data_IF_404701414979
#
_entry.id   IF_404701414979
#
_cell.length_a   1.000
_cell.length_b   1.000
_cell.length_c   1.000
_cell.angle_alpha   90.00
_cell.angle_beta   90.00
_cell.angle_gamma   90.00
#
_symmetry.space_group_name_H-M   'P 1'
#
loop_
_entity.id
_entity.type
_entity.pdbx_description
1 polymer ?
#
# COMPACT_ATOMS: atom_id res chain seq x y z
N UNK A 1 -28.57 -70.50 38.17
CA UNK A 1 -29.23 -69.44 38.88
C UNK A 1 -27.73 -68.77 39.35
N UNK A 2 -27.97 -67.70 38.90
CA UNK A 2 -27.10 -66.57 39.87
C UNK A 2 -25.56 -66.61 40.79
N UNK A 3 -24.58 -65.77 40.43
CA UNK A 3 -23.47 -65.08 40.70
C UNK A 3 -22.84 -65.72 41.65
N UNK A 4 -21.69 -64.69 41.62
CA UNK A 4 -20.06 -65.08 42.37
C UNK A 4 -19.38 -66.09 41.83
N UNK A 5 -18.13 -65.52 41.96
CA UNK A 5 -16.94 -64.96 41.99
C UNK A 5 -15.18 -65.35 41.65
N UNK A 6 -14.58 -64.40 41.02
CA UNK A 6 -13.41 -64.73 40.90
C UNK A 6 -12.26 -65.02 41.12
N UNK A 7 -11.63 -65.27 40.73
CA UNK A 7 -9.82 -64.27 40.48
C UNK A 7 -8.81 -65.29 38.94
N UNK A 8 -8.67 -64.53 38.60
CA UNK A 8 -7.00 -64.41 38.30
C UNK A 8 -6.63 -64.68 37.09
N UNK A 9 -6.07 -63.86 36.31
CA UNK A 9 -4.69 -63.56 35.69
C UNK A 9 -4.52 -62.51 34.83
N UNK A 10 -3.53 -61.40 36.13
CA UNK A 10 -3.28 -60.18 35.70
C UNK A 10 -2.38 -59.98 34.53
N UNK A 11 -3.03 -59.77 33.28
CA UNK A 11 -2.27 -59.43 31.88
C UNK A 11 -1.21 -58.25 32.20
N UNK A 12 -0.60 -57.64 32.61
CA UNK A 12 -0.13 -56.34 32.50
C UNK A 12 -0.19 -55.88 30.93
N UNK A 13 -0.67 -55.48 30.34
CA UNK A 13 -0.41 -55.09 28.94
C UNK A 13 0.44 -54.17 29.45
N UNK A 14 1.27 -53.87 29.55
CA UNK A 14 2.38 -52.67 29.34
C UNK A 14 2.41 -52.11 27.87
N UNK A 15 1.77 -51.02 27.78
CA UNK A 15 1.92 -50.18 26.74
C UNK A 15 2.52 -49.38 27.11
N UNK A 16 3.83 -49.29 26.86
CA UNK A 16 4.68 -48.67 26.40
C UNK A 16 5.12 -47.23 25.45
N UNK A 17 5.17 -46.20 25.56
CA UNK A 17 5.47 -45.54 23.94
C UNK A 17 4.12 -44.62 23.57
N UNK A 18 3.38 -43.77 24.57
CA UNK A 18 3.38 -42.70 23.86
C UNK A 18 4.48 -41.44 24.65
N UNK A 19 5.83 -41.31 23.14
CA UNK A 19 6.43 -40.56 24.24
C UNK A 19 6.03 -39.06 24.45
N UNK A 20 5.88 -38.67 25.24
CA UNK A 20 5.16 -37.31 25.92
C UNK A 20 6.56 -36.87 25.68
N UNK A 21 6.86 -35.49 25.20
CA UNK A 21 7.84 -34.46 25.44
C UNK A 21 7.84 -33.99 26.84
N UNK A 22 9.05 -33.96 27.67
CA UNK A 22 9.02 -33.50 28.49
C UNK A 22 9.36 -31.78 28.00
N UNK A 23 8.34 -30.87 28.61
CA UNK A 23 8.04 -29.83 27.76
C UNK A 23 9.24 -29.16 28.54
N UNK A 24 9.70 -29.45 30.26
CA UNK A 24 11.17 -28.85 30.90
C UNK A 24 12.32 -29.36 30.24
N UNK A 25 12.43 -30.39 29.42
CA UNK A 25 13.60 -30.69 28.57
C UNK A 25 13.87 -30.12 27.64
N UNK A 26 12.41 -29.49 26.50
CA UNK A 26 12.31 -28.93 25.48
C UNK A 26 12.53 -27.71 25.53
N UNK A 27 12.02 -27.19 26.74
CA UNK A 27 12.22 -25.45 27.24
C UNK A 27 13.92 -24.90 27.21
N UNK A 28 14.84 -26.03 28.15
CA UNK A 28 16.08 -26.36 28.63
C UNK A 28 16.59 -26.24 27.19
N UNK A 29 16.24 -27.18 26.14
CA UNK A 29 16.30 -27.66 24.63
C UNK A 29 16.66 -26.16 24.18
N UNK A 30 15.56 -25.40 24.29
CA UNK A 30 15.56 -24.55 22.98
C UNK A 30 16.54 -22.93 23.84
N UNK A 31 16.29 -23.19 24.70
CA UNK A 31 17.11 -22.29 25.48
C UNK A 31 18.99 -22.22 25.30
N UNK A 32 19.12 -23.39 25.25
CA UNK A 32 20.44 -24.01 24.61
C UNK A 32 21.01 -23.56 23.19
N UNK A 33 20.32 -24.02 22.75
CA UNK A 33 19.84 -23.67 20.89
C UNK A 33 20.02 -22.24 20.68
N UNK A 34 19.13 -21.12 21.01
CA UNK A 34 19.28 -19.66 21.09
C UNK A 34 20.41 -19.40 21.64
N UNK A 35 21.57 -19.88 22.76
CA UNK A 35 22.06 -19.18 23.55
C UNK A 35 23.49 -19.37 22.08
N UNK A 36 23.65 -20.55 21.90
CA UNK A 36 24.61 -21.14 21.36
C UNK A 36 25.03 -20.51 20.02
N UNK A 37 23.65 -20.73 19.37
CA UNK A 37 23.42 -20.21 17.80
C UNK A 37 22.84 -18.78 17.14
N UNK A 38 22.18 -18.11 18.32
CA UNK A 38 21.13 -16.73 17.86
C UNK A 38 21.62 -15.93 18.83
N UNK A 39 21.98 -16.16 20.27
CA UNK A 39 22.21 -14.94 20.78
C UNK A 39 23.32 -13.82 20.62
N UNK A 40 23.21 -12.70 20.32
CA UNK A 40 24.42 -11.36 20.06
C UNK A 40 24.47 -11.73 18.91
N UNK A 41 23.58 -12.48 17.59
CA UNK A 41 24.14 -12.50 16.43
C UNK A 41 22.95 -11.84 15.36
N UNK A 42 21.69 -11.89 16.30
CA UNK A 42 20.28 -11.25 16.02
C UNK A 42 20.82 -9.86 15.31
N UNK A 43 19.29 -9.51 14.16
CA UNK A 43 19.71 -7.87 13.43
C UNK A 43 18.02 -7.37 13.70
N UNK A 44 18.14 -6.48 13.32
CA UNK A 44 16.95 -5.56 13.90
C UNK A 44 16.05 -5.63 12.99
N UNK A 45 16.78 -6.55 11.44
CA UNK A 45 15.84 -6.88 10.20
C UNK A 45 15.24 -8.15 10.12
N UNK A 46 15.04 -8.47 11.86
CA UNK A 46 13.94 -9.80 11.50
C UNK A 46 13.06 -9.72 12.76
N UNK A 47 12.06 -10.24 12.52
CA UNK A 47 10.64 -9.95 13.11
C UNK A 47 10.84 -11.07 14.01
N UNK A 48 9.69 -11.05 15.29
CA UNK A 48 9.82 -11.97 16.03
C UNK A 48 9.33 -13.82 15.51
N UNK A 49 8.54 -13.10 14.63
CA UNK A 49 7.91 -14.61 13.61
C UNK A 49 9.29 -15.36 13.03
N UNK A 50 9.85 -14.08 12.39
CA UNK A 50 11.21 -14.82 11.84
C UNK A 50 12.07 -15.51 12.51
N UNK A 51 12.43 -14.98 14.05
CA UNK A 51 12.97 -15.14 14.92
C UNK A 51 12.91 -16.43 15.65
N UNK A 52 11.50 -16.56 15.78
CA UNK A 52 11.11 -18.31 16.45
C UNK A 52 10.87 -19.43 14.88
N UNK A 53 11.04 -19.16 13.73
CA UNK A 53 11.35 -20.18 12.96
C UNK A 53 12.61 -20.40 13.05
N UNK A 54 13.67 -19.37 12.91
CA UNK A 54 15.02 -19.67 13.22
C UNK A 54 15.61 -20.68 14.39
N UNK A 55 14.25 -20.81 15.26
CA UNK A 55 14.93 -21.58 16.64
C UNK A 55 14.21 -22.88 16.22
N UNK A 56 12.70 -23.09 15.30
CA UNK A 56 12.14 -23.97 15.43
C UNK A 56 13.10 -24.76 14.43
N UNK A 57 13.69 -24.34 13.22
CA UNK A 57 14.60 -25.06 11.96
C UNK A 57 15.64 -25.89 12.92
N UNK A 58 15.98 -25.56 14.31
CA UNK A 58 16.99 -26.76 14.69
C UNK A 58 16.45 -27.35 15.91
N UNK A 59 14.92 -28.10 15.60
CA UNK A 59 14.24 -28.86 16.33
C UNK A 59 13.50 -29.94 15.63
N UNK A 60 13.32 -31.05 15.90
CA UNK A 60 12.44 -32.26 14.90
C UNK A 60 10.94 -31.72 14.97
N UNK A 61 10.31 -32.47 13.82
CA UNK A 61 8.64 -32.08 13.54
C UNK A 61 7.97 -31.99 14.77
N UNK A 62 8.52 -32.96 15.68
CA UNK A 62 7.07 -33.10 16.76
C UNK A 62 7.59 -31.83 18.20
N UNK A 63 8.21 -31.43 18.13
CA UNK A 63 9.25 -30.29 18.62
C UNK A 63 8.89 -28.74 18.52
N UNK A 64 8.83 -28.77 17.09
CA UNK A 64 8.41 -27.51 16.25
C UNK A 64 7.00 -27.35 16.59
N UNK A 65 5.94 -28.13 16.56
CA UNK A 65 4.78 -27.89 16.57
C UNK A 65 4.59 -27.53 18.05
N UNK A 66 5.47 -27.89 19.65
CA UNK A 66 5.57 -27.56 20.96
C UNK A 66 5.60 -26.05 20.93
N UNK A 67 6.60 -25.61 20.26
CA UNK A 67 6.97 -24.00 20.22
C UNK A 67 6.32 -22.86 19.54
N UNK A 68 6.33 -22.06 19.76
CA UNK A 68 5.44 -20.70 19.16
C UNK A 68 5.87 -19.38 20.04
N UNK A 69 5.60 -18.32 19.54
CA UNK A 69 5.45 -16.85 19.95
C UNK A 69 4.52 -16.74 21.22
N UNK A 70 4.76 -17.01 22.53
CA UNK A 70 3.90 -16.62 23.31
C UNK A 70 2.77 -15.70 23.26
N UNK A 71 2.64 -14.80 22.40
CA UNK A 71 2.10 -13.56 22.36
C UNK A 71 1.94 -13.54 20.79
N UNK A 72 1.17 -13.90 19.60
CA UNK A 72 0.85 -14.17 18.32
C UNK A 72 0.75 -12.66 18.03
N UNK A 73 0.33 -11.46 18.20
CA UNK A 73 0.48 -10.20 18.29
C UNK A 73 1.65 -9.66 18.12
N UNK A 74 2.39 -9.96 18.52
CA UNK A 74 3.62 -9.84 18.31
C UNK A 74 4.90 -10.21 17.15
N UNK A 75 4.10 -11.13 16.48
CA UNK A 75 4.56 -11.70 15.37
C UNK A 75 5.63 -10.73 14.60
N UNK A 76 5.23 -9.22 14.65
CA UNK A 76 5.88 -8.25 13.59
C UNK A 76 6.62 -7.13 14.55
N UNK A 77 6.66 -7.53 15.74
CA UNK A 77 7.47 -7.00 16.59
C UNK A 77 9.24 -7.01 15.80
N UNK A 78 10.18 -6.42 16.02
CA UNK A 78 11.32 -6.72 16.00
C UNK A 78 12.26 -5.95 16.98
N UNK A 79 13.50 -6.77 17.38
CA UNK A 79 14.25 -5.92 18.31
C UNK A 79 15.05 -4.93 17.95
N UNK A 80 15.08 -4.17 18.63
CA UNK A 80 16.01 -2.34 17.94
C UNK A 80 17.45 -3.00 18.07
N UNK A 81 17.71 -2.17 17.07
CA UNK A 81 19.99 -1.86 17.32
C UNK A 81 19.94 -1.27 18.55
N UNK A 82 21.09 -1.69 19.34
CA UNK A 82 21.81 -0.58 20.38
C UNK A 82 21.04 -0.41 21.66
N UNK A 83 19.86 -1.33 21.75
CA UNK A 83 18.85 -1.18 23.21
C UNK A 83 19.24 -2.49 23.58
N UNK A 84 19.59 -2.43 24.94
CA UNK A 84 19.98 -3.15 25.49
C UNK A 84 18.90 -3.88 26.61
N UNK A 85 19.28 -5.14 26.89
CA UNK A 85 18.04 -6.15 27.66
C UNK A 85 16.62 -6.65 27.15
N UNK A 86 16.82 -6.55 26.11
CA UNK A 86 15.14 -7.22 25.11
C UNK A 86 15.40 -8.49 25.31
N UNK A 87 13.76 -8.92 24.96
CA UNK A 87 13.66 -10.38 25.09
C UNK A 87 12.70 -10.81 24.19
N UNK A 88 12.86 -12.00 24.29
CA UNK A 88 11.13 -12.56 23.34
C UNK A 88 10.83 -13.59 24.41
N UNK A 89 9.64 -13.42 24.30
CA UNK A 89 8.82 -14.66 24.99
C UNK A 89 7.99 -15.39 24.16
N UNK A 90 8.28 -17.06 24.50
CA UNK A 90 8.51 -18.24 23.69
C UNK A 90 7.21 -18.76 24.23
N UNK A 91 6.27 -19.92 23.55
CA UNK A 91 5.71 -20.87 24.67
C UNK A 91 6.06 -21.88 23.62
N UNK A 92 6.34 -22.71 24.81
CA UNK A 92 6.69 -24.54 24.62
C UNK A 92 5.52 -25.22 25.10
N UNK A 93 5.41 -25.72 24.37
CA UNK A 93 3.80 -26.30 25.10
C UNK A 93 2.65 -25.60 25.87
N UNK A 94 2.66 -26.09 27.62
CA UNK A 94 1.90 -25.29 28.16
C UNK A 94 3.14 -24.03 28.92
N UNK A 95 4.72 -24.09 28.63
CA UNK A 95 5.71 -23.44 29.47
C UNK A 95 5.44 -22.05 29.03
N UNK A 96 5.85 -21.22 29.20
CA UNK A 96 6.12 -20.12 28.79
C UNK A 96 8.27 -19.67 29.35
N UNK A 97 9.23 -19.38 28.27
CA UNK A 97 10.32 -18.92 28.22
C UNK A 97 10.97 -17.88 27.63
N UNK A 98 11.71 -16.84 28.09
CA UNK A 98 12.32 -16.16 28.16
C UNK A 98 13.87 -16.02 26.79
N UNK A 99 13.90 -15.57 25.58
CA UNK A 99 15.00 -15.39 25.40
C UNK A 99 15.44 -14.15 25.63
N UNK A 100 16.77 -13.78 25.47
CA UNK A 100 17.68 -12.64 25.85
C UNK A 100 18.48 -12.95 24.34
N UNK A 101 17.86 -11.39 23.74
CA UNK A 101 18.70 -11.14 22.50
C UNK A 101 20.36 -10.73 22.70
N UNK A 102 20.36 -10.03 23.96
CA UNK A 102 22.20 -9.46 23.45
C UNK A 102 22.54 -8.55 23.00
N UNK A 103 23.54 -8.48 21.99
CA UNK A 103 23.53 -7.62 21.13
C UNK A 103 22.65 -8.03 19.70
N UNK A 104 21.91 -6.64 19.42
CA UNK A 104 21.48 -6.55 18.28
C UNK A 104 21.88 -5.66 17.21
N UNK A 105 22.38 -6.24 16.23
CA UNK A 105 22.61 -5.63 15.36
C UNK A 105 22.11 -4.94 14.16
N UNK A 106 22.48 -4.08 13.25
CA UNK A 106 21.58 -3.32 12.33
C UNK A 106 21.05 -4.21 11.23
N UNK A 107 20.18 -4.44 11.07
CA UNK A 107 19.30 -4.85 10.14
C UNK A 107 19.73 -4.40 8.55
N UNK A 108 20.87 -4.68 8.02
CA UNK A 108 21.23 -4.98 7.12
C UNK A 108 21.95 -5.98 6.05
N UNK A 109 21.75 -5.83 4.75
CA UNK A 109 22.44 -7.04 4.03
C UNK A 109 23.16 -6.53 2.47
N UNK A 110 24.36 -6.42 2.26
CA UNK A 110 24.64 -6.32 0.77
C UNK A 110 24.07 -6.41 -0.33
N UNK A 111 24.13 -6.33 -1.17
CA UNK A 111 23.41 -6.56 -2.97
C UNK A 111 24.65 -7.41 -3.21
N UNK A 112 24.49 -8.39 -3.88
CA UNK A 112 25.14 -8.91 -5.09
C UNK A 112 24.57 -8.70 -6.43
N UNK A 113 25.64 -8.48 -7.33
CA UNK A 113 25.23 -8.19 -8.91
C UNK A 113 26.11 -8.64 -9.61
N UNK A 114 25.95 -8.59 -10.71
CA UNK A 114 26.88 -9.05 -12.02
C UNK A 114 27.25 -8.12 -12.68
N UNK A 115 28.63 -7.72 -12.41
CA UNK A 115 29.67 -6.41 -13.24
C UNK A 115 29.65 -6.13 -14.56
N UNK A 116 29.39 -5.08 -15.23
CA UNK A 116 29.05 -5.21 -16.28
C UNK A 116 30.03 -5.52 -17.10
N UNK A 117 29.94 -6.20 -18.40
CA UNK A 117 30.99 -6.59 -19.58
C UNK A 117 31.78 -7.65 -18.90
N UNK A 118 32.22 -8.12 -17.00
CA UNK A 118 33.04 -9.58 -17.49
C UNK A 118 32.15 -10.30 -16.98
N UNK A 119 30.75 -10.33 -16.31
CA UNK A 119 29.54 -11.40 -15.85
C UNK A 119 30.12 -10.98 -13.86
N UNK A 120 31.43 -11.13 -13.28
CA UNK A 120 31.59 -11.16 -12.18
C UNK A 120 30.77 -10.78 -10.97
N UNK A 121 30.81 -11.60 -10.22
CA UNK A 121 29.34 -11.21 -8.90
C UNK A 121 30.23 -10.71 -7.86
N UNK A 122 30.29 -9.32 -7.73
CA UNK A 122 30.81 -8.58 -6.90
C UNK A 122 29.10 -8.13 -5.71
N UNK A 123 29.82 -7.84 -4.82
CA UNK A 123 29.25 -7.29 -3.65
C UNK A 123 29.23 -6.05 -3.36
N UNK A 124 28.04 -5.20 -2.94
CA UNK A 124 28.07 -3.64 -2.39
C UNK A 124 27.46 -3.19 -1.54
N UNK A 125 27.42 -2.31 -0.56
CA UNK A 125 26.64 -1.63 0.12
C UNK A 125 25.84 -0.19 -0.29
N UNK A 126 26.14 -0.16 -1.21
CA UNK A 126 25.32 0.87 -1.74
C UNK A 126 23.69 0.50 -1.79
N UNK A 127 23.03 1.29 -1.14
CA UNK A 127 21.73 1.42 -0.90
C UNK A 127 20.86 2.10 -2.63
N UNK A 128 21.83 2.55 -3.35
CA UNK A 128 21.26 3.36 -4.54
C UNK A 128 21.96 3.27 -5.49
N UNK A 129 22.03 1.79 -6.21
CA UNK A 129 22.66 1.91 -7.97
C UNK A 129 22.51 3.57 -8.56
N UNK A 130 21.30 3.79 -9.01
CA UNK A 130 21.33 4.74 -9.65
C UNK A 130 21.95 5.95 -9.84
N UNK A 131 22.97 5.99 -8.43
CA UNK A 131 23.27 7.62 -7.97
C UNK A 131 24.73 7.07 -8.02
N UNK A 132 25.77 6.06 -8.52
CA UNK A 132 26.76 5.34 -8.28
C UNK A 132 27.48 5.18 -9.66
N UNK A 133 28.60 5.94 -10.45
CA UNK A 133 28.62 5.29 -11.82
C UNK A 133 29.28 4.42 -11.71
N UNK A 134 29.14 3.39 -12.26
CA UNK A 134 29.37 2.04 -12.86
C UNK A 134 28.34 0.89 -12.22
N UNK A 135 27.50 1.73 -11.46
CA UNK A 135 26.74 0.42 -10.78
C UNK A 135 25.26 0.87 -12.05
N UNK A 136 24.97 2.09 -12.37
CA UNK A 136 23.93 2.03 -13.37
C UNK A 136 23.87 1.71 -14.18
N UNK A 137 25.10 0.71 -14.84
CA UNK A 137 24.73 -0.17 -16.05
C UNK A 137 24.42 -1.59 -15.34
N UNK A 138 24.33 -1.78 -14.25
CA UNK A 138 24.34 -3.47 -14.15
C UNK A 138 22.91 -3.72 -14.49
N UNK A 139 22.90 -5.25 -15.18
CA UNK A 139 21.79 -5.46 -15.55
C UNK A 139 20.63 -6.79 -14.93
N UNK A 140 21.85 -6.93 -13.43
CA UNK A 140 21.60 -8.46 -12.95
C UNK A 140 21.69 -8.22 -11.40
N UNK A 141 20.90 -8.62 -10.49
CA UNK A 141 20.96 -8.61 -9.81
C UNK A 141 20.89 -10.08 -9.00
N UNK A 142 22.14 -10.62 -8.13
CA UNK A 142 21.93 -11.61 -7.84
C UNK A 142 21.36 -11.77 -6.50
N UNK A 143 21.69 -11.35 -5.37
CA UNK A 143 21.02 -10.99 -4.20
C UNK A 143 20.56 -9.94 -3.85
N UNK A 144 19.07 -9.63 -3.38
CA UNK A 144 18.57 -8.32 -3.09
C UNK A 144 19.07 -7.94 -1.49
N UNK A 145 19.84 -7.13 -1.78
CA UNK A 145 20.45 -6.20 -0.78
C UNK A 145 19.45 -5.75 -0.04
N UNK A 146 19.14 -5.28 1.43
CA UNK A 146 18.01 -4.04 2.26
C UNK A 146 18.73 -3.76 3.49
N UNK A 147 18.21 -2.53 3.94
CA UNK A 147 18.95 -1.78 4.91
C UNK A 147 17.55 -1.45 5.50
N UNK A 148 18.40 -0.88 6.62
CA UNK A 148 17.23 -0.22 7.63
C UNK A 148 16.92 1.62 7.53
N UNK A 149 16.10 1.78 7.18
CA UNK A 149 15.63 3.26 7.02
C UNK A 149 14.13 3.78 7.94
N UNK A 150 13.81 4.90 7.89
CA UNK A 150 13.12 5.69 8.74
C UNK A 150 12.26 6.25 8.01
N UNK A 151 10.65 6.49 7.54
CA UNK A 151 9.65 6.56 6.91
C UNK A 151 9.53 7.80 7.49
N UNK A 152 9.92 9.50 6.34
CA UNK A 152 10.01 10.56 6.80
C UNK A 152 8.17 10.91 7.33
N UNK A 153 7.45 9.79 6.78
CA UNK A 153 5.96 10.45 7.23
C UNK A 153 4.97 10.41 8.56
N UNK A 154 5.95 8.72 9.38
CA UNK A 154 5.73 8.54 10.25
C UNK A 154 6.05 7.85 10.96
N UNK A 155 7.93 8.27 10.62
CA UNK A 155 8.99 7.77 11.31
C UNK A 155 8.89 6.75 12.05
N UNK A 156 8.19 5.32 11.37
CA UNK A 156 8.22 4.13 11.36
C UNK A 156 9.63 3.48 10.63
N UNK A 157 10.31 2.33 11.51
CA UNK A 157 11.58 1.58 10.94
C UNK A 157 10.85 1.06 9.83
N UNK A 158 11.65 1.11 8.97
CA UNK A 158 11.61 0.21 7.90
C UNK A 158 12.80 -0.86 7.08
N UNK A 159 12.74 -1.94 7.32
CA UNK A 159 13.69 -2.83 6.33
C UNK A 159 13.75 -2.47 4.82
N UNK A 160 14.17 -1.47 4.03
CA UNK A 160 13.44 -1.15 2.70
C UNK A 160 15.04 -1.80 1.97
N UNK A 161 14.41 -2.33 0.63
CA UNK A 161 14.97 -2.98 -0.70
C UNK A 161 15.99 -1.70 -0.86
N UNK A 162 17.28 -2.24 -1.57
CA UNK A 162 17.61 -1.14 -1.88
C UNK A 162 17.66 -0.51 -3.86
N UNK A 163 17.44 0.81 -4.16
CA UNK A 163 17.15 1.31 -5.02
C UNK A 163 18.32 0.67 -6.53
N UNK A 164 17.13 0.22 -7.41
CA UNK A 164 17.59 -0.69 -8.38
C UNK A 164 18.55 0.69 -9.59
N UNK A 165 19.41 -0.31 -10.72
CA UNK A 165 19.99 1.15 -11.50
C UNK A 165 18.73 0.77 -12.46
N UNK A 166 18.55 1.76 -13.14
CA UNK A 166 17.57 2.09 -14.65
C UNK A 166 17.45 1.29 -15.39
N UNK A 167 18.73 0.45 -15.65
CA UNK A 167 19.29 -0.25 -16.39
C UNK A 167 19.02 -2.08 -16.19
N UNK A 168 18.55 -1.99 -15.26
CA UNK A 168 17.86 -3.24 -14.40
C UNK A 168 17.11 -4.26 -15.24
N UNK A 169 17.53 -5.61 -15.70
CA UNK A 169 16.32 -6.68 -16.23
C UNK A 169 15.94 -8.16 -15.94
N UNK A 170 16.83 -7.98 -14.81
CA UNK A 170 16.81 -9.17 -13.86
C UNK A 170 17.30 -9.26 -12.31
N UNK A 171 16.44 -9.36 -11.45
CA UNK A 171 16.01 -9.79 -10.19
C UNK A 171 16.01 -11.64 -9.86
N UNK A 172 16.40 -11.70 -8.34
CA UNK A 172 16.37 -13.02 -7.87
C UNK A 172 14.89 -13.35 -7.60
N UNK A 173 14.18 -14.08 -8.10
CA UNK A 173 12.68 -14.79 -8.48
C UNK A 173 12.42 -14.97 -6.64
N UNK A 174 12.72 -14.31 -5.54
CA UNK A 174 12.63 -14.22 -4.20
C UNK A 174 12.89 -12.95 -4.04
N UNK A 175 11.83 -12.38 -2.94
CA UNK A 175 12.06 -10.74 -1.98
C UNK A 175 12.42 -11.37 -1.03
N UNK A 176 13.83 -11.41 0.19
CA UNK A 176 13.86 -11.24 1.38
C UNK A 176 13.08 -11.15 1.97
N UNK A 177 12.40 -11.95 3.18
CA UNK A 177 11.48 -11.52 3.70
C UNK A 177 11.65 -10.74 4.71
N UNK A 178 12.53 -10.62 4.96
CA UNK A 178 12.85 -9.10 5.89
C UNK A 178 12.63 -8.00 5.38
N UNK A 179 12.44 -7.85 4.41
CA UNK A 179 11.85 -6.34 3.57
C UNK A 179 10.30 -6.00 3.80
N UNK A 180 10.30 -4.95 4.15
CA UNK A 180 9.11 -4.32 4.56
C UNK A 180 8.39 -3.18 3.64
N UNK A 181 9.40 -2.50 2.97
CA UNK A 181 9.55 -1.34 1.62
C UNK A 181 10.28 -1.58 0.91
N UNK A 182 9.47 -1.81 0.05
CA UNK A 182 9.94 -1.72 -1.47
C UNK A 182 10.35 -0.35 -2.32
N UNK A 183 10.23 0.60 -1.48
CA UNK A 183 10.06 2.13 -1.64
C UNK A 183 11.34 2.74 -2.73
N UNK A 184 11.03 2.88 -4.52
CA UNK A 184 11.26 3.55 -4.93
C UNK A 184 12.71 1.84 -5.74
N UNK A 185 12.28 1.57 -5.35
CA UNK A 185 13.55 0.02 -5.79
C UNK A 185 13.37 0.15 -7.52
N UNK A 186 12.49 0.07 -8.20
CA UNK A 186 12.33 -0.07 -9.39
C UNK A 186 11.83 1.16 -10.61
N UNK A 187 12.25 2.66 -9.07
CA UNK A 187 12.04 4.05 -10.20
C UNK A 187 13.19 4.10 -11.64
N UNK A 188 12.38 4.07 -12.40
CA UNK A 188 12.97 4.65 -13.38
C UNK A 188 13.63 3.21 -13.97
N UNK A 189 13.70 1.98 -14.02
CA UNK A 189 13.78 0.73 -14.30
C UNK A 189 13.08 0.69 -15.35
N UNK A 190 14.01 0.82 -16.92
CA UNK A 190 13.55 1.33 -18.36
C UNK A 190 13.21 -0.43 -19.16
N UNK A 191 14.43 -1.02 -18.72
CA UNK A 191 14.15 -2.34 -19.21
C UNK A 191 13.37 -3.04 -18.44
N UNK A 192 13.41 -3.39 -17.17
CA UNK A 192 13.10 -4.15 -16.28
C UNK A 192 11.60 -5.24 -16.61
N UNK A 193 11.67 -5.72 -16.83
CA UNK A 193 10.17 -6.61 -17.14
C UNK A 193 10.14 -8.31 -16.56
N UNK A 194 10.87 -8.29 -16.06
CA UNK A 194 10.84 -9.53 -15.42
C UNK A 194 9.64 -10.14 -14.71
N UNK A 195 9.58 -11.26 -14.73
CA UNK A 195 8.10 -11.78 -13.89
C UNK A 195 8.41 -11.90 -12.17
N UNK A 196 7.99 -11.25 -11.27
CA UNK A 196 8.11 -11.28 -10.07
C UNK A 196 6.20 -11.58 -9.21
N UNK A 197 5.67 -12.23 -9.96
CA UNK A 197 4.37 -12.97 -9.19
C UNK A 197 4.90 -13.86 -8.29
N UNK A 198 5.72 -14.43 -8.07
CA UNK A 198 5.94 -15.44 -7.13
C UNK A 198 6.68 -14.71 -5.79
N UNK A 199 7.06 -13.77 -5.68
CA UNK A 199 7.57 -12.94 -4.75
C UNK A 199 6.74 -12.87 -3.74
N UNK A 200 6.87 -13.63 -2.45
CA UNK A 200 6.50 -13.50 -0.66
C UNK A 200 6.56 -11.78 -0.51
N UNK A 201 5.04 -11.15 -0.85
CA UNK A 201 4.98 -9.84 -0.34
C UNK A 201 4.46 -9.69 0.48
N UNK A 202 3.77 -10.95 1.86
CA UNK A 202 3.14 -10.74 3.25
C UNK A 202 3.46 -9.88 3.70
N UNK A 203 4.76 -9.39 4.03
CA UNK A 203 5.77 -8.96 5.06
C UNK A 203 5.79 -7.00 4.67
N UNK A 204 5.32 -6.51 3.23
CA UNK A 204 5.36 -4.88 2.65
C UNK A 204 4.52 -4.69 3.07
N UNK A 205 4.66 -3.70 4.22
CA UNK A 205 3.68 -2.40 4.81
C UNK A 205 3.77 -0.93 3.31
N UNK A 206 5.22 -0.67 2.59
CA UNK A 206 4.97 0.22 1.58
C UNK A 206 5.38 -0.25 0.25
N UNK A 207 4.59 0.27 -0.66
CA UNK A 207 5.08 -0.18 -2.14
C UNK A 207 5.33 1.69 -2.58
N UNK A 208 5.76 2.46 -2.15
CA UNK A 208 6.42 3.96 -2.66
C UNK A 208 6.94 3.88 -3.43
N UNK A 209 6.79 4.63 -4.68
CA UNK A 209 7.13 4.69 -5.93
C UNK A 209 7.92 3.56 -6.97
N UNK A 210 7.39 2.24 -5.87
CA UNK A 210 8.42 1.36 -6.40
C UNK A 210 8.60 1.18 -7.97
N UNK A 211 7.51 1.16 -9.32
CA UNK A 211 7.18 1.35 -10.26
C UNK A 211 7.48 2.72 -11.10
N UNK A 212 8.11 3.58 -10.45
CA UNK A 212 7.63 5.32 -10.88
C UNK A 212 8.38 5.36 -12.05
N UNK A 213 7.80 5.50 -13.38
CA UNK A 213 8.59 6.08 -14.22
C UNK A 213 8.95 4.92 -14.87
N UNK A 214 8.91 3.21 -14.44
CA UNK A 214 9.26 2.07 -15.44
C UNK A 214 8.46 1.78 -16.74
N UNK A 215 9.06 1.90 -17.70
CA UNK A 215 8.54 1.56 -18.71
C UNK A 215 8.36 0.91 -19.39
N UNK A 216 8.93 -1.06 -19.27
CA UNK A 216 8.95 -1.58 -20.08
C UNK A 216 7.87 -2.76 -19.25
N UNK A 217 7.89 -2.72 -17.68
CA UNK A 217 7.03 -2.96 -16.83
C UNK A 217 5.44 -3.44 -17.12
N UNK A 218 5.05 -4.39 -17.22
CA UNK A 218 3.10 -5.30 -16.98
C UNK A 218 3.53 -6.50 -16.88
N UNK A 219 3.71 -6.85 -16.09
CA UNK A 219 4.15 -8.38 -15.42
C UNK A 219 2.87 -8.44 -14.03
N UNK A 220 2.24 -9.52 -14.19
CA UNK A 220 0.99 -9.99 -13.22
C UNK A 220 1.55 -9.58 -11.98
N UNK A 221 0.45 -8.91 -11.17
CA UNK A 221 0.67 -8.56 -9.59
C UNK A 221 -0.27 -9.33 -8.78
N UNK A 222 -1.53 -9.88 -9.50
CA UNK A 222 -2.37 -10.21 -8.99
C UNK A 222 -2.66 -11.10 -8.22
N UNK A 223 -1.25 -12.03 -7.65
CA UNK A 223 -1.34 -12.76 -6.93
C UNK A 223 -0.36 -12.09 -5.69
N UNK A 224 0.13 -10.85 -5.71
CA UNK A 224 0.47 -10.34 -4.33
C UNK A 224 -0.42 -10.64 -3.44
N UNK A 225 0.09 -10.61 -2.03
CA UNK A 225 -0.76 -10.22 -0.91
C UNK A 225 0.17 -9.35 -0.47
N UNK A 226 -0.87 -7.81 -0.44
CA UNK A 226 -0.86 -6.55 -0.31
C UNK A 226 -1.59 -6.44 1.21
N UNK A 227 -2.28 -7.26 1.88
CA UNK A 227 -2.91 -6.93 2.96
C UNK A 227 -2.28 -5.79 4.43
N UNK A 228 -1.31 -6.11 4.24
CA UNK A 228 -0.14 -5.47 5.55
C UNK A 228 0.68 -3.77 4.75
N UNK A 229 -0.03 -3.42 3.40
CA UNK A 229 0.36 -1.99 2.92
C UNK A 229 -0.27 -1.53 3.32
N UNK A 230 0.45 -0.55 3.45
CA UNK A 230 -0.19 1.01 4.42
C UNK A 230 -0.02 2.11 3.08
N UNK A 231 0.75 1.90 2.42
CA UNK A 231 1.18 3.11 1.34
C UNK A 231 1.63 2.71 0.29
N UNK A 232 0.38 3.22 -1.03
CA UNK A 232 0.43 2.45 -2.35
C UNK A 232 0.77 3.95 -3.20
N UNK A 233 1.54 5.08 -2.25
CA UNK A 233 1.84 6.55 -2.82
C UNK A 233 2.83 6.35 -4.26
N UNK A 234 2.34 6.72 -5.10
CA UNK A 234 3.02 6.66 -6.70
C UNK A 234 3.40 5.25 -7.05
N UNK A 235 2.76 4.07 -6.89
CA UNK A 235 3.58 3.08 -7.29
C UNK A 235 3.84 2.56 -8.75
N UNK A 236 2.76 3.11 -9.18
CA UNK A 236 2.73 3.21 -11.03
C UNK A 236 2.66 4.38 -11.38
N UNK A 237 3.27 5.46 -10.63
CA UNK A 237 3.22 7.18 -11.67
C UNK A 237 4.11 7.05 -12.34
N UNK A 238 3.89 7.23 -13.78
CA UNK A 238 4.38 7.65 -14.90
C UNK A 238 4.86 6.16 -15.63
N UNK A 239 4.55 5.28 -15.33
CA UNK A 239 4.41 3.97 -15.95
C UNK A 239 3.87 4.10 -17.34
N UNK A 240 4.67 3.03 -18.61
CA UNK A 240 4.26 3.59 -19.71
C UNK A 240 3.76 1.97 -20.11
N UNK A 241 4.31 0.81 -19.78
CA UNK A 241 3.61 -0.41 -20.12
C UNK A 241 2.82 -0.78 -19.28
N UNK A 242 2.46 -0.98 -18.01
CA UNK A 242 1.85 -1.46 -16.97
C UNK A 242 0.25 -1.32 -16.73
N UNK A 243 -0.70 -2.28 -17.71
CA UNK A 243 -2.19 -2.43 -17.67
C UNK A 243 -2.60 -4.07 -17.40
N UNK A 244 -1.76 -3.94 -15.83
CA UNK A 244 -2.50 -5.54 -15.55
C UNK A 244 -3.55 -5.59 -14.55
N UNK A 245 -4.26 -6.27 -14.39
CA UNK A 245 -5.42 -6.35 -13.18
C UNK A 245 -4.75 -6.52 -11.56
N UNK A 246 -5.59 -5.79 -10.95
CA UNK A 246 -5.18 -5.10 -9.72
C UNK A 246 -6.32 -5.71 -8.51
N UNK A 247 -7.05 -6.35 -9.17
CA UNK A 247 -8.65 -6.38 -8.38
C UNK A 247 -8.53 -7.50 -7.54
N UNK A 248 -7.78 -8.14 -7.15
CA UNK A 248 -7.49 -9.55 -5.91
C UNK A 248 -6.94 -8.55 -4.83
N UNK A 249 -6.32 -7.39 -5.22
CA UNK A 249 -5.26 -6.83 -3.90
C UNK A 249 -6.15 -6.47 -2.76
N UNK A 250 -6.35 -7.20 -1.33
CA UNK A 250 -6.47 -6.53 0.22
C UNK A 250 -6.03 -5.14 -0.05
N UNK A 251 -6.37 -4.08 -0.11
CA UNK A 251 -6.48 -2.96 0.37
C UNK A 251 -6.61 -2.52 1.54
N UNK A 252 -7.37 -3.19 2.03
CA UNK A 252 -7.96 -2.77 3.54
C UNK A 252 -7.01 -1.97 4.25
N UNK A 253 -5.76 -1.87 4.65
CA UNK A 253 -5.18 -1.26 5.39
C UNK A 253 -4.10 -0.26 4.87
N UNK A 254 -4.23 0.35 3.37
CA UNK A 254 -3.87 1.11 2.67
C UNK A 254 -4.54 3.06 3.78
N UNK A 255 -3.69 3.44 3.51
CA UNK A 255 -4.10 4.77 4.33
C UNK A 255 -4.09 5.83 3.09
N UNK A 256 -3.16 5.64 1.84
CA UNK A 256 -2.93 6.27 1.19
C UNK A 256 -2.89 6.25 0.00
N UNK A 257 -2.99 6.50 -1.51
CA UNK A 257 -3.12 6.60 -2.84
C UNK A 257 -2.86 7.98 -3.57
N UNK A 258 -1.98 8.58 -2.70
CA UNK A 258 -1.52 10.01 -4.04
C UNK A 258 -0.72 9.25 -4.90
N UNK A 259 -0.89 9.65 -6.07
CA UNK A 259 -0.54 9.82 -7.62
C UNK A 259 -0.13 8.15 -8.10
N UNK A 260 -0.95 7.20 -7.05
CA UNK A 260 -0.65 5.74 -7.42
C UNK A 260 -0.30 5.36 -9.25
N UNK A 261 -1.56 5.81 -9.82
CA UNK A 261 -1.63 5.99 -11.28
C UNK A 261 -2.03 6.97 -12.41
N UNK A 262 -1.23 8.44 -11.45
CA UNK A 262 -1.34 9.19 -12.37
C UNK A 262 -0.45 9.11 -13.19
N UNK A 263 -0.61 9.65 -14.55
CA UNK A 263 0.08 9.62 -16.11
C UNK A 263 0.75 8.55 -16.30
N UNK A 264 0.12 7.43 -15.54
CA UNK A 264 0.40 5.71 -16.49
C UNK A 264 -0.53 5.74 -17.38
N UNK A 265 0.30 6.10 -18.61
CA UNK A 265 -0.16 5.93 -19.59
C UNK A 265 -0.62 4.27 -20.46
N UNK A 266 -0.64 3.73 -20.06
CA UNK A 266 -1.91 2.52 -20.53
C UNK A 266 -2.72 1.63 -19.14
N UNK A 267 -2.46 2.50 -18.56
CA UNK A 267 -3.21 1.88 -17.38
C UNK A 267 -4.52 1.61 -16.80
N UNK A 268 -5.39 0.90 -17.36
CA UNK A 268 -7.04 0.75 -17.54
C UNK A 268 -7.16 -0.58 -16.64
N UNK A 269 -6.48 -0.87 -15.81
CA UNK A 269 -6.59 -2.20 -15.13
C UNK A 269 -6.76 -3.27 -15.13
N UNK A 270 -5.96 -3.65 -16.54
CA UNK A 270 -6.30 -4.87 -17.42
C UNK A 270 -7.58 -4.73 -18.25
N UNK A 271 -8.24 -3.86 -18.47
CA UNK A 271 -9.27 -3.69 -19.06
C UNK A 271 -10.73 -4.36 -18.15
N UNK A 272 -10.71 -4.52 -17.44
CA UNK A 272 -11.42 -5.02 -16.02
C UNK A 272 -11.90 -3.99 -14.78
N UNK A 273 -13.14 -4.28 -14.57
CA UNK A 273 -13.48 -3.18 -13.11
C UNK A 273 -12.41 -3.43 -11.77
N UNK A 274 -12.31 -2.40 -11.56
CA UNK A 274 -11.16 -2.35 -10.37
C UNK A 274 -12.39 -2.82 -9.02
N UNK A 275 -12.13 -3.53 -8.52
CA UNK A 275 -13.05 -4.63 -7.44
C UNK A 275 -12.76 -3.91 -6.22
N UNK A 276 -12.03 -3.28 -5.56
CA UNK A 276 -11.59 -3.17 -4.79
C UNK A 276 -12.65 -2.83 -3.08
N UNK A 277 -14.06 -2.60 -3.64
CA UNK A 277 -15.17 -1.93 -3.14
C UNK A 277 -14.54 -1.16 -1.32
N UNK A 278 -15.04 -2.37 -0.21
CA UNK A 278 -15.03 -2.26 0.60
C UNK A 278 -13.98 -1.72 1.83
N UNK A 279 -12.97 -2.68 0.51
CA UNK A 279 -11.04 -2.32 1.06
C UNK A 279 -10.52 -0.93 1.45
N UNK A 280 -11.61 0.11 0.45
CA UNK A 280 -10.58 1.54 0.15
C UNK A 280 -11.19 2.20 1.50
N UNK A 281 -12.07 1.59 2.68
CA UNK A 281 -12.69 2.48 3.76
C UNK A 281 -11.36 3.04 4.93
N UNK A 282 -10.17 2.56 4.77
CA UNK A 282 -8.84 3.32 5.56
C UNK A 282 -8.37 4.35 4.74
N UNK A 283 -8.38 4.48 3.66
CA UNK A 283 -7.85 5.44 2.89
C UNK A 283 -8.29 6.87 3.17
N UNK A 284 -7.21 7.50 3.35
CA UNK A 284 -7.79 8.90 3.78
C UNK A 284 -6.99 9.95 2.87
N UNK A 285 -6.43 9.81 1.73
CA UNK A 285 -6.23 10.31 0.60
C UNK A 285 -6.14 9.75 -0.71
N UNK A 286 -6.43 10.13 -1.79
CA UNK A 286 -6.96 9.71 -3.33
C UNK A 286 -5.98 10.90 -3.93
N UNK A 287 -5.53 12.21 -3.62
CA UNK A 287 -4.66 12.91 -4.15
C UNK A 287 -4.61 12.65 -5.17
N UNK A 288 -4.61 13.22 -6.40
CA UNK A 288 -3.99 13.10 -8.04
C UNK A 288 -3.71 11.34 -8.46
N UNK A 289 -4.69 10.66 -7.75
CA UNK A 289 -4.51 9.31 -7.42
C UNK A 289 -4.86 8.69 -9.37
N UNK A 290 -5.28 9.31 -10.13
CA UNK A 290 -5.53 9.29 -11.77
C UNK A 290 -5.10 10.82 -12.62
N UNK A 291 -4.77 11.20 -11.91
CA UNK A 291 -4.52 12.59 -12.53
C UNK A 291 -3.66 12.27 -14.00
N UNK A 292 -4.23 12.72 -15.18
CA UNK A 292 -3.53 12.68 -16.37
C UNK A 292 -3.53 11.41 -16.90
N UNK A 293 -4.00 10.27 -16.55
CA UNK A 293 -4.26 8.73 -17.09
C UNK A 293 -5.02 8.69 -18.15
N UNK A 294 -4.80 8.97 -19.06
CA UNK A 294 -5.39 9.22 -20.45
C UNK A 294 -6.93 8.00 -21.05
N UNK A 295 -6.30 6.71 -20.54
CA UNK A 295 -7.47 5.68 -20.99
C UNK A 295 -7.89 4.93 -19.47
N UNK A 296 -8.12 5.38 -18.36
CA UNK A 296 -8.59 4.76 -17.28
C UNK A 296 -9.60 5.27 -17.40
N UNK A 297 -10.68 4.25 -17.25
CA UNK A 297 -12.06 4.37 -17.03
C UNK A 297 -13.02 3.15 -16.48
N UNK A 298 -12.18 2.01 -15.65
CA UNK A 298 -13.05 1.06 -15.34
C UNK A 298 -13.71 1.78 -14.21
N UNK A 299 -15.01 0.49 -13.72
CA UNK A 299 -15.80 0.59 -12.66
C UNK A 299 -14.88 0.33 -11.19
N UNK A 300 -15.33 1.73 -10.61
CA UNK A 300 -15.14 2.27 -9.11
C UNK A 300 -16.72 2.34 -8.02
N UNK A 301 -17.02 2.11 -8.82
CA UNK A 301 -18.49 2.54 -8.48
C UNK A 301 -18.68 2.03 -6.60
N UNK A 302 -18.42 0.52 -6.38
CA UNK A 302 -18.05 0.12 -5.76
C UNK A 302 -17.05 0.48 -4.24
N UNK A 303 -16.57 1.22 -4.43
CA UNK A 303 -15.39 1.86 -3.57
C UNK A 303 -16.20 2.75 -2.20
N UNK A 304 -15.57 2.37 -1.35
CA UNK A 304 -16.10 2.49 -0.07
C UNK A 304 -15.16 3.95 0.58
N UNK A 305 -15.12 5.33 0.16
CA UNK A 305 -14.48 6.17 0.39
C UNK A 305 -15.00 6.98 1.36
N UNK A 306 -15.58 6.64 2.72
CA UNK A 306 -16.31 6.92 3.73
C UNK A 306 -15.05 7.94 4.19
N UNK A 307 -13.75 7.28 4.40
CA UNK A 307 -12.75 7.54 5.27
C UNK A 307 -11.87 8.61 4.59
N UNK A 308 -12.35 9.00 3.36
CA UNK A 308 -11.50 10.15 2.28
C UNK A 308 -11.35 11.64 3.09
N UNK A 309 -10.25 12.31 2.92
CA UNK A 309 -10.23 13.41 3.53
C UNK A 309 -9.97 14.38 2.45
N UNK A 310 -8.87 13.74 1.40
CA UNK A 310 -8.49 14.69 0.26
C UNK A 310 -8.44 13.66 -1.22
N UNK A 311 -9.04 14.55 -1.81
CA UNK A 311 -9.49 14.49 -3.63
C UNK A 311 -9.10 14.86 -4.15
N UNK A 312 -7.87 15.96 -4.35
CA UNK A 312 -7.56 16.53 -4.81
C UNK A 312 -6.70 16.53 -6.04
N UNK A 313 -7.24 16.86 -7.26
CA UNK A 313 -6.43 16.74 -8.20
C UNK A 313 -6.89 15.16 -8.92
N UNK A 314 -7.60 14.12 -7.89
CA UNK A 314 -8.07 12.77 -8.21
C UNK A 314 -8.30 12.50 -9.87
N UNK A 315 -9.14 13.43 -10.52
CA UNK A 315 -8.83 13.20 -12.09
C UNK A 315 -8.50 14.26 -12.91
N UNK A 316 -7.75 15.16 -12.24
CA UNK A 316 -7.34 16.13 -13.24
C UNK A 316 -6.70 15.57 -14.66
N UNK A 317 -7.31 15.81 -15.50
CA UNK A 317 -7.02 16.16 -16.82
C UNK A 317 -7.43 14.51 -17.36
N UNK A 318 -8.29 13.23 -16.58
CA UNK A 318 -8.29 12.37 -16.80
C UNK A 318 -9.23 12.03 -17.55
N UNK A 319 -9.04 12.10 -19.13
CA UNK A 319 -9.72 12.59 -20.24
C UNK A 319 -11.00 11.94 -21.13
N UNK A 320 -10.69 10.29 -20.83
CA UNK A 320 -11.70 9.51 -20.66
C UNK A 320 -12.75 8.78 -19.71
N UNK A 321 -12.23 8.99 -18.26
CA UNK A 321 -13.13 9.05 -17.23
C UNK A 321 -14.66 9.22 -17.13
N UNK A 322 -15.53 8.46 -17.12
CA UNK A 322 -16.87 8.48 -17.07
C UNK A 322 -17.65 7.69 -16.02
N UNK A 323 -16.83 7.38 -15.35
CA UNK A 323 -17.50 6.17 -14.08
C UNK A 323 -18.40 6.80 -13.45
N UNK A 324 -20.14 6.07 -12.62
CA UNK A 324 -20.47 6.57 -12.00
C UNK A 324 -20.11 6.48 -10.91
N UNK A 325 -20.05 7.84 -9.77
CA UNK A 325 -19.66 7.84 -8.32
C UNK A 325 -20.66 8.48 -7.55
N UNK A 326 -21.85 8.47 -7.77
CA UNK A 326 -23.02 8.94 -6.96
C UNK A 326 -23.55 8.28 -6.03
N UNK A 327 -22.52 7.07 -5.61
CA UNK A 327 -23.18 6.33 -4.53
C UNK A 327 -21.71 6.20 -3.21
N UNK A 328 -20.80 7.23 -3.89
CA UNK A 328 -19.81 7.26 -3.17
C UNK A 328 -20.50 8.31 -1.49
N UNK A 329 -20.15 8.03 -0.05
CA UNK A 329 -20.13 8.89 0.58
C UNK A 329 -18.83 10.22 0.80
N UNK A 330 -19.13 10.80 0.54
CA UNK A 330 -17.78 12.04 0.66
C UNK A 330 -17.90 13.02 1.68
N UNK A 331 -18.40 12.33 2.57
CA UNK A 331 -19.35 13.36 4.01
C UNK A 331 -18.09 13.60 4.71
N UNK A 332 -17.02 12.73 4.28
CA UNK A 332 -15.90 13.28 5.47
C UNK A 332 -14.30 14.38 4.44
N UNK A 333 -14.84 13.94 3.27
CA UNK A 333 -13.75 15.07 2.21
C UNK A 333 -14.05 16.10 2.52
N UNK A 334 -13.03 16.71 2.62
CA UNK A 334 -12.41 18.51 2.63
C UNK A 334 -12.09 19.48 1.40
N UNK A 335 -11.47 18.52 0.88
CA UNK A 335 -10.72 19.15 -0.46
C UNK A 335 -10.83 18.03 -1.73
N UNK A 336 -11.60 19.15 -3.13
CA UNK A 336 -11.70 18.60 -3.85
C UNK A 336 -11.50 19.57 -5.26
N UNK A 337 -10.70 20.03 -4.65
CA UNK A 337 -10.12 20.97 -5.66
C UNK A 337 -9.40 20.56 -7.20
N UNK A 338 -9.66 20.88 -8.04
CA UNK A 338 -9.75 20.50 -9.63
C UNK A 338 -9.23 19.11 -9.50
N UNK A 339 -10.57 18.24 -9.09
CA UNK A 339 -10.97 16.86 -9.36
C UNK A 339 -11.25 16.27 -10.60
N UNK A 340 -11.79 17.16 -11.28
CA UNK A 340 -12.88 16.51 -12.65
C UNK A 340 -12.30 18.03 -13.54
N UNK A 341 -10.98 18.61 -12.94
CA UNK A 341 -10.80 19.36 -14.36
C UNK A 341 -10.59 19.06 -15.56
N UNK A 342 -10.57 19.27 -16.50
CA UNK A 342 -10.42 19.23 -18.13
C UNK A 342 -10.53 17.61 -17.98
N UNK A 343 -11.59 16.90 -17.73
CA UNK A 343 -12.12 15.59 -18.06
C UNK A 343 -13.23 16.15 -18.90
N UNK A 344 -12.98 15.25 -20.59
CA UNK A 344 -13.58 15.65 -21.84
C UNK A 344 -14.76 14.76 -21.49
N UNK A 345 -14.85 13.35 -20.99
CA UNK A 345 -16.14 12.63 -21.04
C UNK A 345 -17.19 12.61 -20.07
N UNK A 346 -16.29 12.97 -18.56
CA UNK A 346 -16.91 12.80 -17.53
C UNK A 346 -18.82 13.52 -17.25
N UNK A 347 -19.63 12.76 -17.60
CA UNK A 347 -21.27 13.39 -17.46
C UNK A 347 -21.96 12.67 -16.63
N UNK A 348 -21.49 12.09 -15.36
CA UNK A 348 -22.27 11.00 -14.40
C UNK A 348 -23.09 11.97 -13.17
N UNK A 349 -24.07 11.49 -13.12
CA UNK A 349 -24.59 12.47 -12.01
C UNK A 349 -23.91 12.25 -10.35
N UNK A 350 -23.79 13.16 -9.81
CA UNK A 350 -23.25 13.76 -8.47
C UNK A 350 -24.15 14.34 -7.21
N UNK A 351 -25.68 13.97 -7.40
CA UNK A 351 -26.85 14.58 -6.64
C UNK A 351 -26.74 14.28 -5.48
N UNK A 352 -26.52 13.03 -5.11
CA UNK A 352 -26.47 12.20 -4.00
C UNK A 352 -25.26 12.05 -2.80
N UNK A 353 -24.03 13.22 -3.78
CA UNK A 353 -23.16 13.50 -2.96
C UNK A 353 -23.40 14.54 -1.46
N UNK A 354 -22.56 14.04 -0.45
CA UNK A 354 -23.17 15.06 0.66
C UNK A 354 -22.21 15.97 0.80
N UNK A 355 -22.01 17.20 0.38
CA UNK A 355 -20.59 18.00 -0.03
C UNK A 355 -20.07 18.86 1.57
N UNK A 356 -21.04 18.95 2.63
CA UNK A 356 -21.70 19.75 3.14
C UNK A 356 -19.83 19.76 4.10
N UNK A 357 -19.23 19.22 4.22
CA UNK A 357 -17.72 19.06 4.93
C UNK A 357 -16.66 19.87 3.48
N UNK A 358 -16.61 19.82 2.57
CA UNK A 358 -15.72 20.24 1.84
C UNK A 358 -15.54 21.71 2.19
N UNK A 359 -14.55 21.95 1.88
CA UNK A 359 -13.82 23.75 2.25
C UNK A 359 -13.25 24.04 1.12
N UNK A 360 -12.84 23.47 -0.05
CA UNK A 360 -11.94 23.83 -1.45
C UNK A 360 -12.55 22.84 -2.22
N UNK A 361 -12.87 23.72 -3.58
CA UNK A 361 -13.64 22.99 -4.77
C UNK A 361 -12.93 24.01 -5.70
N UNK A 362 -11.83 24.50 -5.93
CA UNK A 362 -11.27 25.38 -6.62
C UNK A 362 -10.92 24.69 -8.23
N UNK A 363 -11.47 25.44 -8.90
CA UNK A 363 -11.15 24.72 -10.42
C UNK A 363 -12.05 23.17 -10.73
N UNK A 364 -12.83 22.65 -9.97
CA UNK A 364 -13.12 21.58 -9.61
C UNK A 364 -13.71 20.89 -10.86
N UNK A 365 -14.20 21.36 -11.38
CA UNK A 365 -14.91 21.35 -13.46
C UNK A 365 -13.86 22.14 -13.78
N UNK A 366 -13.14 23.00 -14.13
CA UNK A 366 -12.74 23.61 -15.16
C UNK A 366 -12.34 22.67 -16.41
N UNK A 367 -12.64 23.46 -17.64
CA UNK A 367 -12.19 22.67 -18.75
C UNK A 367 -12.80 21.47 -18.89
N UNK A 368 -14.31 21.09 -17.96
CA UNK A 368 -15.02 19.98 -18.19
C UNK A 368 -15.87 20.27 -19.50
N UNK A 369 -16.00 19.37 -20.59
CA UNK A 369 -16.91 19.94 -21.74
C UNK A 369 -17.69 18.99 -22.11
N UNK A 370 -18.52 18.26 -21.24
CA UNK A 370 -19.77 17.28 -21.31
C UNK A 370 -20.47 17.69 -19.90
N UNK A 371 -19.97 18.00 -18.65
CA UNK A 371 -20.65 17.86 -17.95
C UNK A 371 -21.41 19.20 -17.47
N UNK A 372 -22.35 18.65 -17.18
CA UNK A 372 -23.46 19.82 -16.90
C UNK A 372 -25.06 19.00 -15.85
N UNK A 373 -24.70 17.63 -15.24
CA UNK A 373 -25.35 17.27 -14.18
C UNK A 373 -25.71 18.15 -13.37
N UNK A 374 -26.98 17.58 -12.46
CA UNK A 374 -27.62 18.88 -11.57
C UNK A 374 -27.05 18.28 -10.02
N UNK A 375 -26.36 19.69 -9.65
CA UNK A 375 -25.46 19.87 -8.28
C UNK A 375 -26.40 20.90 -7.41
N UNK A 376 -27.49 20.79 -7.57
CA UNK A 376 -28.24 22.50 -7.30
C UNK A 376 -28.48 22.01 -5.48
N UNK A 377 -28.80 20.75 -5.00
CA UNK A 377 -28.91 20.49 -3.84
C UNK A 377 -27.84 20.19 -3.15
N UNK A 378 -26.74 20.40 -3.46
CA UNK A 378 -25.36 20.22 -2.58
C UNK A 378 -25.29 21.58 -1.50
N UNK A 379 -24.88 20.84 -0.04
CA UNK A 379 -25.08 21.26 1.25
C UNK A 379 -23.50 22.11 0.94
N UNK A 380 -23.55 23.45 0.25
CA UNK A 380 -22.18 24.28 0.50
C UNK A 380 -21.82 25.10 1.85
N UNK A 381 -22.46 24.58 3.06
CA UNK A 381 -22.02 25.41 4.11
C UNK A 381 -20.55 25.20 4.91
N UNK A 382 -19.76 25.05 4.10
CA UNK A 382 -17.82 24.90 4.87
C UNK A 382 -17.27 25.52 3.67
N UNK A 383 -17.96 25.58 2.33
CA UNK A 383 -17.39 25.77 1.17
C UNK A 383 -16.72 27.20 1.18
N UNK A 384 -15.23 27.14 1.00
CA UNK A 384 -14.54 28.39 1.27
C UNK A 384 -14.13 29.15 -0.17
N UNK A 385 -13.94 28.14 -0.95
CA UNK A 385 -12.81 28.21 -2.40
C UNK A 385 -13.58 27.62 -3.76
N UNK A 386 -14.17 28.78 -4.65
CA UNK A 386 -15.11 27.95 -5.72
C UNK A 386 -14.03 29.01 -6.68
N UNK A 387 -12.81 29.53 -6.60
CA UNK A 387 -12.38 29.62 -7.67
C UNK A 387 -12.51 29.18 -9.21
N UNK A 388 -12.60 29.65 -10.18
CA UNK A 388 -12.57 29.13 -11.51
C UNK A 388 -13.36 27.74 -11.78
N UNK A 389 -14.03 27.58 -10.65
CA UNK A 389 -14.86 26.03 -10.51
C UNK A 389 -15.43 25.63 -11.91
N UNK A 390 -15.78 26.48 -12.66
CA UNK A 390 -16.73 26.23 -13.85
C UNK A 390 -16.02 26.78 -15.37
N UNK A 391 -14.66 27.65 -14.89
CA UNK A 391 -13.97 28.32 -16.45
C UNK A 391 -13.68 27.17 -17.13
N UNK A 392 -14.00 27.62 -18.30
CA UNK A 392 -14.50 27.37 -19.81
C UNK A 392 -15.22 25.87 -19.61
N UNK A 393 -16.03 25.66 -18.92
CA UNK A 393 -17.00 24.40 -18.93
C UNK A 393 -18.31 24.83 -19.67
N UNK A 394 -17.96 24.74 -20.97
CA UNK A 394 -18.60 25.17 -22.52
C UNK A 394 -19.53 24.83 -22.35
N UNK A 395 -20.64 23.94 -21.28
CA UNK A 395 -22.19 23.18 -21.34
C UNK A 395 -22.78 23.08 -20.60
N UNK A 396 -22.04 23.20 -18.96
CA UNK A 396 -22.64 23.45 -18.11
C UNK A 396 -23.47 24.84 -17.67
N UNK A 397 -25.20 24.49 -17.55
CA UNK A 397 -25.65 25.74 -16.94
C UNK A 397 -26.82 25.41 -15.92
N UNK A 398 -26.61 24.60 -15.01
CA UNK A 398 -27.67 24.21 -14.26
C UNK A 398 -27.93 25.57 -12.96
N UNK A 399 -28.55 24.99 -12.16
CA UNK A 399 -29.34 26.45 -11.02
C UNK A 399 -28.65 26.31 -9.98
N UNK A 400 -27.46 26.73 -9.27
CA UNK A 400 -26.89 26.78 -8.17
C UNK A 400 -27.19 27.99 -7.34
N UNK A 401 -28.57 28.45 -7.72
CA UNK A 401 -28.99 29.99 -6.64
C UNK A 401 -29.24 29.46 -5.26
N UNK A 402 -29.64 27.94 -4.96
CA UNK A 402 -30.00 27.34 -3.06
C UNK A 402 -28.53 27.03 -2.56
N UNK A 403 -27.50 27.48 -3.26
CA UNK A 403 -26.17 27.14 -2.83
C UNK A 403 -25.98 28.25 -1.08
N UNK A 404 -25.41 27.92 -0.09
CA UNK A 404 -24.97 28.71 0.93
C UNK A 404 -24.06 29.03 0.44
N UNK A 405 -23.59 30.15 0.47
CA UNK A 405 -22.68 30.89 -0.10
C UNK A 405 -21.58 32.35 0.92
N UNK A 406 -22.22 31.64 2.08
CA UNK A 406 -21.78 32.68 3.14
C UNK A 406 -20.51 32.68 3.68
N UNK A 407 -19.55 31.42 3.39
CA UNK A 407 -18.33 31.09 3.92
C UNK A 407 -17.18 31.65 2.68
N UNK A 408 -18.29 31.44 1.26
CA UNK A 408 -17.40 31.42 0.14
C UNK A 408 -16.60 32.90 -0.42
N UNK A 409 -15.03 33.02 -0.03
CA UNK A 409 -14.37 34.20 -0.06
C UNK A 409 -13.52 34.32 -1.73
N UNK A 410 -13.25 33.07 -1.92
CA UNK A 410 -12.26 32.74 -3.25
C UNK A 410 -13.06 32.53 -4.15
N UNK A 411 -13.37 33.52 -5.35
CA UNK A 411 -14.63 32.99 -6.51
C UNK A 411 -13.86 33.58 -7.58
N UNK A 412 -12.75 33.94 -7.71
CA UNK A 412 -12.39 34.02 -9.01
C UNK A 412 -12.47 33.83 -10.19
N UNK A 413 -13.04 34.14 -11.08
CA UNK A 413 -13.21 33.83 -12.27
C UNK A 413 -14.19 32.01 -12.56
N UNK A 414 -15.07 32.68 -11.56
CA UNK A 414 -15.67 31.13 -11.30
C UNK A 414 -16.49 30.44 -12.40
N UNK A 415 -17.39 31.16 -13.43
CA UNK A 415 -17.29 30.62 -14.63
C UNK A 415 -17.20 31.08 -15.84
N UNK A 416 -16.06 31.82 -15.69
CA UNK A 416 -15.80 32.36 -17.19
C UNK A 416 -15.36 31.66 -18.28
N UNK A 417 -16.00 32.07 -19.05
CA UNK A 417 -15.80 31.53 -20.37
C UNK A 417 -16.97 30.41 -20.47
N UNK A 418 -17.79 30.09 -19.98
CA UNK A 418 -18.71 28.68 -19.77
C UNK A 418 -20.05 29.52 -20.63
N UNK A 419 -20.03 29.25 -21.97
CA UNK A 419 -20.66 29.76 -22.82
C UNK A 419 -22.25 29.54 -22.80
N UNK A 420 -22.61 28.42 -22.26
CA UNK A 420 -23.90 27.96 -21.86
C UNK A 420 -24.51 28.78 -20.65
N UNK A 421 -23.95 29.11 -19.84
CA UNK A 421 -24.38 29.69 -18.46
C UNK A 421 -24.56 30.75 -18.58
N UNK A 422 -25.89 31.31 -19.22
CA UNK A 422 -26.24 33.01 -19.60
C UNK A 422 -27.23 33.35 -18.66
N UNK A 423 -27.22 32.80 -17.37
CA UNK A 423 -28.45 33.53 -16.84
C UNK A 423 -27.57 33.67 -15.11
N UNK A 424 -27.72 34.96 -14.77
CA UNK A 424 -26.91 35.48 -13.78
C UNK A 424 -27.64 34.53 -12.65
N UNK A 425 -28.86 34.73 -12.34
CA UNK A 425 -30.16 34.48 -11.64
C UNK A 425 -29.65 33.24 -10.78
N UNK A 426 -28.91 32.24 -12.03
CA UNK A 426 -28.65 31.02 -11.65
C UNK A 426 -27.24 30.97 -10.20
N UNK A 427 -26.77 32.37 -10.08
CA UNK A 427 -25.48 31.99 -9.22
C UNK A 427 -25.19 31.66 -7.63
N UNK A 428 -25.00 31.34 -6.79
CA UNK A 428 -24.72 31.59 -5.63
C UNK A 428 -24.73 32.87 -4.98
N UNK A 429 -25.86 33.00 -3.94
CA UNK A 429 -25.73 34.46 -3.61
C UNK A 429 -24.70 34.75 -3.09
N UNK A 430 -23.70 35.22 -3.62
CA UNK A 430 -22.06 35.68 -2.89
C UNK A 430 -22.26 36.73 -2.62
N UNK A 431 -21.51 37.37 -1.18
CA UNK A 431 -21.56 38.70 -1.00
C UNK A 431 -20.39 39.25 -1.78
N UNK A 432 -20.78 40.23 -2.60
CA UNK A 432 -20.05 41.01 -3.51
C UNK A 432 -19.81 40.11 -4.70
N UNK A 433 -20.07 39.54 -5.25
CA UNK A 433 -20.28 39.08 -6.50
C UNK A 433 -21.03 40.05 -7.56
N UNK A 434 -20.63 40.91 -7.67
CA UNK A 434 -21.09 41.53 -9.29
C UNK A 434 -22.03 40.54 -10.39
N UNK A 435 -22.86 40.41 -10.43
CA UNK A 435 -23.56 39.53 -11.48
C UNK A 435 -23.26 39.48 -12.97
#
# INVERSE_FOLDING_TARGET
>A
MTLIATVGTSVIACKTTDSTISETQLAQKVKNIWNDNFKDKITSAKNYSMIIEMVKDKLNNKEQELVDLFNKDESRKRPKKWEPNQKIDIKVGEKSINLDFGEVKEGKKSTKYKYPNTGEIKTTDAIDFSKINGLKEVKEIVEIGYFEDIDDRDNKVQIRAVVMPESIEKVPDFLPKEITSTRAMFWDAKEFNQDISMWDTSNLESLDAMFLGAKKFNQDLNNWNVSNVEILDRTFFETEEFNQDLSNWDVSNVKTMKKTFAKAKKYNNGNKPLTWNEKTKNVKSMSTMFAKNPVFNQDISGWDVSGVEDMTQMFLEAKKFDQDLNKWDVGKVKKMRAMFRGTEEFNKPLDKWNVSSVEDMGNMFMDTSKFNQGISKWKTTNLTNIEAMFLRAKVFNQNLKEWDAKKINVYSSFNKEAVAWKDSNKYPQIKGLKK
#
